data_IF_126191991593
#
_entry.id   IF_126191991593
#
_cell.length_a   1.000
_cell.length_b   1.000
_cell.length_c   1.000
_cell.angle_alpha   90.00
_cell.angle_beta   90.00
_cell.angle_gamma   90.00
#
_symmetry.space_group_name_H-M   'P 1'
#
loop_
_entity.id
_entity.type
_entity.pdbx_description
1 polymer ?
#
# COMPACT_ATOMS: atom_id res chain seq x y z
N UNK A 1 -8.20 -10.48 11.97
CA UNK A 1 -7.21 -10.99 11.53
C UNK A 1 -6.20 -10.38 12.78
N UNK A 2 -5.80 -9.66 13.28
CA UNK A 2 -5.24 -9.23 14.55
C UNK A 2 -5.59 -9.43 16.18
N UNK A 3 -6.49 -9.84 16.05
CA UNK A 3 -7.99 -9.59 17.53
C UNK A 3 -7.79 -8.88 18.46
N UNK A 4 -7.73 -7.51 17.24
CA UNK A 4 -7.92 -5.61 18.41
C UNK A 4 -9.38 -5.30 18.39
N UNK A 5 -10.25 -6.53 17.61
CA UNK A 5 -11.71 -6.17 17.88
C UNK A 5 -12.58 -7.86 17.77
N UNK A 6 -13.64 -7.45 18.09
CA UNK A 6 -14.68 -8.80 18.04
C UNK A 6 -15.35 -8.80 16.35
N UNK A 7 -15.84 -10.04 16.10
CA UNK A 7 -16.67 -10.22 15.04
C UNK A 7 -15.55 -11.13 13.85
N UNK A 8 -16.08 -11.13 12.81
CA UNK A 8 -15.66 -11.92 11.84
C UNK A 8 -15.21 -11.33 10.46
N UNK A 9 -13.69 -11.91 10.47
CA UNK A 9 -12.36 -11.12 9.32
C UNK A 9 -13.18 -11.08 7.84
N UNK A 10 -13.73 -12.36 7.60
CA UNK A 10 -14.80 -12.74 6.28
C UNK A 10 -15.56 -11.62 6.09
N UNK A 11 -16.85 -11.48 7.41
CA UNK A 11 -17.72 -10.42 7.06
C UNK A 11 -17.07 -9.42 6.33
N UNK A 12 -16.47 -7.87 7.44
CA UNK A 12 -15.93 -6.67 7.48
C UNK A 12 -14.95 -7.07 5.78
N UNK A 13 -14.19 -7.72 5.14
CA UNK A 13 -13.27 -8.28 4.07
C UNK A 13 -14.43 -8.32 3.22
N UNK A 14 -15.85 -8.80 3.22
CA UNK A 14 -17.12 -8.86 2.14
C UNK A 14 -17.64 -7.48 2.41
N UNK A 15 -18.09 -6.94 3.00
CA UNK A 15 -18.46 -5.51 3.15
C UNK A 15 -17.76 -4.71 3.18
N UNK A 16 -16.16 -4.40 2.88
CA UNK A 16 -15.20 -3.32 2.11
C UNK A 16 -15.17 -3.76 0.66
N UNK A 17 -15.44 -4.99 0.46
CA UNK A 17 -15.43 -5.00 -0.93
C UNK A 17 -16.74 -4.46 -1.97
N UNK A 18 -18.27 -5.07 -1.19
CA UNK A 18 -18.87 -4.27 -1.47
C UNK A 18 -19.20 -3.24 -1.25
N UNK A 19 -18.55 -2.21 -0.25
CA UNK A 19 -18.24 -1.12 0.04
C UNK A 19 -17.68 -0.36 -1.23
N UNK A 20 -16.42 -0.99 -1.87
CA UNK A 20 -15.73 -0.36 -2.48
C UNK A 20 -16.31 -0.26 -4.20
N UNK A 21 -16.82 -1.54 -4.50
CA UNK A 21 -18.26 -1.04 -5.74
C UNK A 21 -19.09 0.19 -5.62
N UNK A 22 -19.69 -0.10 -4.09
CA UNK A 22 -20.41 1.41 -4.29
C UNK A 22 -20.05 2.50 -4.83
N UNK A 23 -18.91 2.46 -3.97
CA UNK A 23 -17.96 4.11 -3.84
C UNK A 23 -17.91 4.60 -5.38
N UNK A 24 -17.56 3.31 -6.69
CA UNK A 24 -17.55 3.53 -8.41
C UNK A 24 -18.77 3.82 -9.10
N UNK A 25 -19.73 3.46 -7.83
CA UNK A 25 -21.27 3.63 -8.55
C UNK A 25 -21.55 2.44 -9.02
N UNK A 26 -20.51 0.99 -9.12
CA UNK A 26 -21.03 -0.15 -9.40
C UNK A 26 -22.31 -0.87 -8.55
N UNK A 27 -23.08 -2.04 -9.65
CA UNK A 27 -24.78 -2.01 -8.84
C UNK A 27 -23.97 -3.06 -7.81
N UNK A 28 -24.71 -3.63 -6.47
CA UNK A 28 -24.50 -4.60 -5.58
C UNK A 28 -24.05 -5.66 -6.17
N UNK A 29 -25.15 -6.25 -7.09
CA UNK A 29 -25.10 -7.45 -7.40
C UNK A 29 -23.55 -7.87 -7.84
N UNK A 30 -23.22 -6.86 -8.57
CA UNK A 30 -21.94 -7.15 -9.30
C UNK A 30 -20.68 -7.72 -8.36
N UNK A 31 -20.69 -7.01 -7.33
CA UNK A 31 -19.82 -7.23 -5.88
C UNK A 31 -20.10 -8.84 -5.40
N UNK A 32 -21.30 -8.43 -5.57
CA UNK A 32 -22.40 -10.35 -4.90
C UNK A 32 -21.67 -11.13 -5.29
N UNK A 33 -21.52 -10.83 -6.83
CA UNK A 33 -20.82 -12.01 -7.50
C UNK A 33 -19.02 -12.30 -7.66
N UNK A 34 -18.94 -11.03 -7.47
CA UNK A 34 -17.10 -11.26 -7.43
C UNK A 34 -16.77 -11.43 -5.99
N UNK A 35 -17.04 -11.19 -5.07
CA UNK A 35 -17.18 -12.08 -3.45
C UNK A 35 -16.77 -13.55 -3.48
N UNK A 36 -17.89 -13.75 -4.44
CA UNK A 36 -17.99 -15.58 -4.25
C UNK A 36 -17.14 -16.26 -5.13
N UNK A 37 -16.22 -15.47 -6.41
CA UNK A 37 -14.86 -15.86 -6.93
C UNK A 37 -14.38 -16.58 -6.07
N UNK A 38 -13.57 -17.79 -6.56
CA UNK A 38 -12.65 -18.45 -5.53
C UNK A 38 -11.42 -17.79 -5.26
N UNK A 39 -10.81 -16.99 -6.25
CA UNK A 39 -9.99 -15.86 -6.09
C UNK A 39 -10.01 -14.74 -5.26
N UNK A 40 -11.21 -14.37 -5.19
CA UNK A 40 -11.30 -13.10 -4.16
C UNK A 40 -11.81 -13.57 -2.55
N UNK A 41 -12.24 -14.83 -1.98
CA UNK A 41 -12.73 -15.77 -1.51
C UNK A 41 -11.75 -15.62 -0.34
N UNK A 42 -11.54 -14.71 0.43
CA UNK A 42 -11.30 -14.66 1.72
C UNK A 42 -10.58 -16.21 2.19
N UNK A 43 -9.10 -16.27 2.62
CA UNK A 43 -8.53 -17.69 2.51
C UNK A 43 -8.28 -17.43 4.40
N UNK A 44 -8.43 -18.86 4.81
CA UNK A 44 -8.42 -19.65 6.12
C UNK A 44 -7.30 -19.16 6.46
N UNK A 45 -6.08 -19.26 5.50
CA UNK A 45 -4.97 -18.81 6.09
C UNK A 45 -4.38 -18.09 6.33
N UNK A 46 -3.90 -17.05 7.61
CA UNK A 46 -3.86 -15.92 7.60
C UNK A 46 -2.94 -14.90 6.80
N UNK A 47 -1.57 -15.85 6.47
CA UNK A 47 -0.89 -14.70 5.52
C UNK A 47 -1.51 -14.84 3.99
N UNK A 48 -1.98 -15.43 3.68
CA UNK A 48 -2.92 -15.41 2.29
C UNK A 48 -3.81 -14.34 2.61
N UNK A 49 -4.95 -14.67 4.01
CA UNK A 49 -5.94 -13.84 3.96
C UNK A 49 -5.10 -12.10 4.08
N UNK A 50 -4.29 -12.14 5.05
CA UNK A 50 -3.60 -10.52 4.76
C UNK A 50 -3.58 -10.30 3.87
N UNK A 51 -2.76 -11.20 2.48
CA UNK A 51 -2.59 -10.23 1.17
C UNK A 51 -3.83 -10.42 0.41
N UNK A 52 -4.56 -10.76 0.93
CA UNK A 52 -6.43 -10.83 -0.02
C UNK A 52 -6.93 -9.14 0.63
N UNK A 53 -6.63 -9.10 1.95
CA UNK A 53 -7.43 -7.84 2.62
C UNK A 53 -6.62 -6.77 1.74
N UNK A 54 -5.45 -6.70 1.99
CA UNK A 54 -4.53 -5.73 1.31
C UNK A 54 -4.79 -5.27 0.02
N UNK A 55 -4.55 -6.43 -0.93
CA UNK A 55 -4.95 -6.46 -2.45
C UNK A 55 -6.09 -5.71 -2.97
N UNK A 56 -7.15 -6.08 -1.94
CA UNK A 56 -8.60 -5.43 -2.26
C UNK A 56 -9.08 -4.26 -1.61
N UNK A 57 -7.73 -3.75 -0.72
CA UNK A 57 -8.07 -2.31 0.06
C UNK A 57 -7.07 -2.01 -1.42
N UNK A 58 -6.03 -2.16 -1.92
CA UNK A 58 -5.18 -1.26 -2.80
C UNK A 58 -6.20 -1.27 -3.87
N UNK A 59 -6.56 -1.73 -4.49
CA UNK A 59 -7.67 -1.86 -5.58
C UNK A 59 -8.87 -0.97 -5.75
N UNK A 60 -9.42 -0.65 -4.20
CA UNK A 60 -10.41 0.27 -3.80
C UNK A 60 -9.79 1.83 -4.08
N UNK A 61 -8.47 1.99 -3.23
CA UNK A 61 -7.76 2.98 -3.71
C UNK A 61 -6.93 3.74 -4.62
N UNK A 62 -8.30 3.11 -6.30
CA UNK A 62 -7.52 3.54 -7.53
C UNK A 62 -7.94 4.97 -7.60
N UNK A 63 -8.65 5.86 -6.95
CA UNK A 63 -8.85 7.25 -6.75
C UNK A 63 -8.42 7.63 -5.86
N UNK A 64 -6.86 7.16 -4.97
CA UNK A 64 -6.54 7.34 -3.64
C UNK A 64 -4.73 6.92 -4.11
N UNK A 65 -3.84 7.43 -5.08
CA UNK A 65 -3.04 6.70 -5.32
C UNK A 65 -1.90 6.84 -4.02
N UNK A 66 -1.83 7.71 -3.58
CA UNK A 66 -0.98 7.94 -2.37
C UNK A 66 -1.46 6.84 -1.05
N UNK A 67 -2.96 6.50 -0.63
CA UNK A 67 -3.10 5.40 0.27
C UNK A 67 -2.68 4.36 -0.20
N UNK A 68 -2.79 4.05 -1.62
CA UNK A 68 -2.50 2.77 -2.15
C UNK A 68 -0.55 2.26 -2.05
N UNK A 69 -0.32 3.60 -2.31
CA UNK A 69 1.24 3.87 -2.31
C UNK A 69 1.82 3.46 -0.70
N UNK A 70 1.16 4.14 0.33
CA UNK A 70 1.51 4.20 1.74
C UNK A 70 0.79 2.53 1.97
N UNK A 71 0.15 1.80 1.85
CA UNK A 71 -0.04 0.65 2.33
C UNK A 71 0.54 -0.28 1.65
N UNK A 72 1.14 -0.14 0.44
CA UNK A 72 2.53 -0.91 -0.65
C UNK A 72 3.54 -0.89 0.57
N UNK A 73 3.89 0.19 0.52
CA UNK A 73 5.30 0.37 2.05
C UNK A 73 4.78 0.22 3.20
N UNK A 74 3.78 -0.06 4.02
CA UNK A 74 3.38 -0.53 5.31
C UNK A 74 3.55 -2.08 5.09
N UNK A 75 3.04 -2.92 3.93
CA UNK A 75 2.84 -4.22 4.19
C UNK A 75 3.26 -5.16 3.26
N UNK A 76 4.46 -4.61 2.17
CA UNK A 76 4.60 -4.97 1.01
C UNK A 76 4.02 -5.70 -0.23
N UNK A 77 2.52 -5.42 0.06
CA UNK A 77 1.16 -5.80 -0.83
C UNK A 77 0.77 -4.82 -1.34
N UNK A 78 0.64 -5.17 -2.71
CA UNK A 78 0.40 -6.42 -3.61
C UNK A 78 1.73 -6.43 -4.15
N UNK A 79 2.02 -7.81 -4.35
CA UNK A 79 3.30 -8.28 -5.42
C UNK A 79 3.38 -7.59 -6.63
N UNK A 80 4.35 -6.34 -6.93
CA UNK A 80 4.93 -5.37 -7.65
C UNK A 80 6.79 -5.89 -8.84
N UNK A 81 6.15 -5.82 -9.90
CA UNK A 81 7.06 -6.40 -10.77
C UNK A 81 8.09 -5.29 -11.11
N UNK A 82 9.07 -5.47 -11.20
CA UNK A 82 10.17 -4.11 -10.95
C UNK A 82 10.64 -3.63 -12.50
N UNK A 83 9.98 -4.21 -13.11
CA UNK A 83 10.63 -3.85 -14.56
C UNK A 83 11.83 -4.72 -14.71
N UNK A 84 12.52 -5.36 -13.95
CA UNK A 84 13.82 -5.68 -14.50
C UNK A 84 14.78 -4.59 -14.76
N UNK A 85 15.94 -4.98 -15.93
CA UNK A 85 16.83 -3.83 -15.91
C UNK A 85 16.41 -2.70 -16.52
N UNK A 86 15.27 -2.45 -17.10
CA UNK A 86 14.76 -1.01 -17.05
C UNK A 86 14.23 0.04 -16.02
N UNK A 87 14.85 -0.71 -14.97
CA UNK A 87 14.57 -0.05 -13.60
C UNK A 87 15.97 0.41 -13.27
N UNK A 88 15.87 1.66 -13.09
CA UNK A 88 17.08 2.89 -12.89
C UNK A 88 17.61 2.75 -11.36
N UNK A 89 16.51 2.16 -10.41
CA UNK A 89 16.68 2.21 -8.75
C UNK A 89 17.23 0.96 -8.72
N UNK A 90 17.87 -0.07 -9.26
CA UNK A 90 17.63 -1.37 -8.95
C UNK A 90 17.05 -2.29 -8.49
N UNK A 91 16.00 -2.54 -9.29
CA UNK A 91 15.12 -3.26 -9.19
C UNK A 91 14.14 -2.76 -7.92
N UNK A 92 14.47 -1.60 -6.76
CA UNK A 92 13.54 -1.18 -5.94
C UNK A 92 12.28 -0.67 -6.60
N UNK A 93 11.47 -0.17 -5.84
CA UNK A 93 10.40 0.73 -5.76
C UNK A 93 10.23 1.28 -4.75
N UNK A 94 10.72 3.12 -5.35
CA UNK A 94 10.66 4.39 -4.06
C UNK A 94 9.34 4.02 -3.15
N UNK A 95 10.46 4.39 -1.85
CA UNK A 95 9.33 4.20 -0.37
C UNK A 95 9.07 6.09 -0.15
N UNK A 96 10.29 7.06 -0.55
CA UNK A 96 9.70 8.22 -0.38
C UNK A 96 9.87 9.35 -1.37
N UNK A 97 9.69 10.50 -1.23
CA UNK A 97 10.27 11.91 -2.45
C UNK A 97 11.40 12.13 -1.52
N UNK A 98 12.18 12.54 -2.63
CA UNK A 98 13.42 13.22 -2.32
C UNK A 98 13.24 14.55 -1.35
N UNK A 99 14.07 15.36 -0.73
CA UNK A 99 13.40 16.59 -0.46
C UNK A 99 14.08 17.39 -1.83
N UNK A 100 12.94 18.64 -1.31
CA UNK A 100 13.28 19.86 -2.59
C UNK A 100 14.70 20.09 -2.08
N UNK A 101 15.46 20.11 -3.65
CA UNK A 101 17.12 20.53 -3.83
C UNK A 101 17.42 22.31 -3.20
N UNK A 102 16.36 22.96 -2.89
CA UNK A 102 16.26 24.76 -2.35
C UNK A 102 16.67 24.18 -0.64
N UNK A 103 16.21 22.86 -0.20
CA UNK A 103 16.35 22.97 1.17
C UNK A 103 17.91 22.72 1.85
N UNK A 104 18.40 21.93 0.76
CA UNK A 104 19.74 21.91 1.00
C UNK A 104 20.71 23.55 1.36
N UNK A 105 20.40 24.85 0.53
CA UNK A 105 20.56 25.93 0.59
C UNK A 105 19.74 27.14 1.48
N UNK A 106 18.33 26.69 1.71
CA UNK A 106 17.82 27.75 2.46
C UNK A 106 17.39 27.04 3.74
N UNK A 107 17.93 26.25 4.04
CA UNK A 107 17.82 25.38 5.71
C UNK A 107 18.43 24.26 5.84
N UNK A 108 19.70 24.90 5.46
CA UNK A 108 20.86 23.95 5.15
C UNK A 108 21.40 23.23 6.82
N UNK A 109 21.23 23.79 7.63
CA UNK A 109 21.79 23.13 8.80
C UNK A 109 20.21 22.02 9.65
N UNK A 110 18.97 21.94 9.35
CA UNK A 110 18.23 20.86 9.33
C UNK A 110 18.44 20.03 8.39
N UNK A 111 18.28 20.32 6.92
CA UNK A 111 18.68 19.54 5.97
C UNK A 111 19.96 18.15 6.38
N UNK A 112 20.70 18.63 6.68
CA UNK A 112 22.20 18.02 6.94
C UNK A 112 21.85 16.83 8.35
N UNK A 113 21.11 17.34 9.30
CA UNK A 113 20.82 16.78 10.22
C UNK A 113 19.32 15.41 10.01
N UNK A 114 19.46 15.59 9.03
CA UNK A 114 17.56 14.76 9.18
C UNK A 114 18.58 14.01 8.14
N UNK A 115 19.56 14.67 6.95
CA UNK A 115 20.31 13.26 5.81
C UNK A 115 21.08 12.40 6.83
N UNK A 116 21.73 13.01 8.25
CA UNK A 116 22.37 12.26 9.14
C UNK A 116 21.62 11.08 9.51
N UNK A 117 20.72 11.29 9.83
CA UNK A 117 19.30 10.16 10.48
C UNK A 117 19.47 9.10 9.17
N UNK A 118 19.25 9.65 8.21
CA UNK A 118 19.13 8.49 7.05
C UNK A 118 20.75 7.99 6.36
N UNK A 119 21.44 7.79 6.98
CA UNK A 119 22.79 7.33 6.22
C UNK A 119 23.62 8.08 5.67
N UNK A 120 23.26 9.63 5.69
CA UNK A 120 24.00 10.53 5.36
C UNK A 120 24.16 10.74 3.49
N UNK A 121 22.78 10.24 2.53
CA UNK A 121 22.69 10.49 1.42
C UNK A 121 20.93 10.59 0.92
N UNK A 122 20.59 11.76 0.76
CA UNK A 122 19.04 11.25 0.30
C UNK A 122 18.68 10.72 -1.06
N UNK A 123 17.96 10.05 -0.55
CA UNK A 123 17.61 9.02 -2.04
C UNK A 123 16.04 8.50 -1.48
N UNK A 124 15.25 7.79 -2.85
CA UNK A 124 14.35 7.31 -2.62
C UNK A 124 13.96 5.86 -1.81
N UNK A 125 14.83 5.00 -1.32
CA UNK A 125 14.95 3.61 -0.72
C UNK A 125 15.07 4.17 0.70
N UNK A 126 15.20 5.10 1.08
CA UNK A 126 15.22 5.42 2.58
C UNK A 126 13.64 5.24 3.20
N UNK A 127 13.10 4.27 3.83
CA UNK A 127 11.84 4.02 4.69
C UNK A 127 11.39 5.37 5.72
N UNK A 128 10.26 5.09 5.66
CA UNK A 128 9.48 5.47 6.64
C UNK A 128 9.99 5.00 7.98
N UNK A 129 9.84 5.81 9.01
CA UNK A 129 9.66 5.01 10.51
C UNK A 129 8.80 4.07 10.88
N UNK A 130 7.58 4.20 9.86
CA UNK A 130 6.69 3.09 10.72
C UNK A 130 6.80 1.66 9.52
#
# INVERSE_FOLDING_TARGET
MKNYIAGSAANFYTQGVIGAFAEIGLPASNANVYVQSPQVMLSNNPDTAMYQIILQKWLANINNGFEGWIEYKRTGYPYFSTGGSANLNQGKIPNRFLYPVSEATINANNYKTELQKMGGNDNTNYRAWW
#
